data_IF_387697680660
#
_entry.id   IF_387697680660
#
_cell.length_a   1.000
_cell.length_b   1.000
_cell.length_c   1.000
_cell.angle_alpha   90.00
_cell.angle_beta   90.00
_cell.angle_gamma   90.00
#
_symmetry.space_group_name_H-M   'P 1'
#
loop_
_entity.id
_entity.type
_entity.pdbx_description
1 polymer ?
#
# COMPACT_ATOMS: atom_id res chain seq x y z
N UNK A 1 1.32 18.82 5.19
CA UNK A 1 0.72 17.53 6.32
C UNK A 1 0.88 15.80 5.40
N UNK A 2 0.99 15.16 6.06
CA UNK A 2 0.93 13.70 5.99
C UNK A 2 0.24 13.19 5.45
N UNK A 3 0.63 12.53 3.98
CA UNK A 3 -0.41 11.80 3.40
C UNK A 3 -0.98 10.47 3.79
N UNK A 4 -1.77 9.43 3.43
CA UNK A 4 -2.42 8.54 3.63
C UNK A 4 -1.70 7.35 1.87
N UNK A 5 -1.83 6.01 2.59
CA UNK A 5 -1.61 4.95 1.43
C UNK A 5 -2.47 4.00 2.15
N UNK A 6 -3.17 3.50 0.79
CA UNK A 6 -4.25 2.25 1.38
C UNK A 6 -3.53 1.17 0.60
N UNK A 7 -3.45 0.20 1.17
CA UNK A 7 -2.66 -1.15 1.22
C UNK A 7 -3.81 -2.13 0.06
N UNK A 8 -2.91 -3.02 -0.35
CA UNK A 8 -3.83 -3.76 -1.21
C UNK A 8 -5.31 -4.27 -0.59
N UNK A 9 -5.86 -4.55 0.53
CA UNK A 9 -6.53 -5.42 0.97
C UNK A 9 -7.81 -4.61 1.21
N UNK A 10 -7.63 -2.61 1.15
CA UNK A 10 -8.94 -1.54 0.85
C UNK A 10 -9.17 -1.87 -0.23
N UNK A 11 -8.30 -1.39 -0.96
CA UNK A 11 -8.90 -1.54 -2.79
C UNK A 11 -9.14 -2.98 -3.14
N UNK A 12 -9.01 -4.13 -2.92
CA UNK A 12 -9.32 -5.11 -3.24
C UNK A 12 -10.96 -5.39 -2.62
N UNK A 13 -11.33 -4.91 -1.85
CA UNK A 13 -12.51 -4.53 -0.98
C UNK A 13 -13.76 -4.02 -1.47
N UNK A 14 -12.76 -2.32 -1.69
CA UNK A 14 -13.86 -1.40 -2.60
C UNK A 14 -14.31 -2.16 -4.23
N UNK A 15 -12.81 -2.78 -4.82
CA UNK A 15 -13.34 -3.64 -6.42
C UNK A 15 -14.24 -4.37 -6.37
N UNK A 16 -14.26 -5.36 -5.15
CA UNK A 16 -15.38 -6.48 -5.22
C UNK A 16 -16.52 -5.82 -4.30
N UNK A 17 -16.95 -4.65 -3.96
CA UNK A 17 -18.32 -3.72 -3.79
C UNK A 17 -18.54 -3.84 -4.86
N UNK A 18 -17.97 -3.47 -6.07
CA UNK A 18 -18.71 -2.58 -7.20
C UNK A 18 -18.59 -0.79 -7.47
N UNK A 19 -19.29 -1.20 -8.47
CA UNK A 19 -18.69 0.74 -8.96
C UNK A 19 -19.14 2.00 -7.89
N UNK A 20 -19.98 1.66 -7.30
CA UNK A 20 -20.36 3.23 -6.19
C UNK A 20 -18.85 3.16 -4.75
N UNK A 21 -18.21 2.12 -5.02
CA UNK A 21 -17.34 1.85 -3.95
C UNK A 21 -15.90 1.98 -4.60
N UNK A 22 -15.83 1.92 -6.11
CA UNK A 22 -14.72 2.61 -6.95
C UNK A 22 -14.79 3.94 -7.23
N UNK A 23 -16.28 4.89 -7.03
CA UNK A 23 -16.61 5.94 -7.45
C UNK A 23 -16.50 6.73 -6.02
N UNK A 24 -16.38 6.11 -4.95
CA UNK A 24 -15.84 6.49 -3.56
C UNK A 24 -14.28 6.74 -3.52
N UNK A 25 -13.43 5.96 -3.94
CA UNK A 25 -12.26 6.02 -3.97
C UNK A 25 -11.68 7.02 -4.98
N UNK A 26 -12.56 7.24 -5.93
CA UNK A 26 -12.09 8.57 -6.89
C UNK A 26 -12.41 9.44 -6.11
N UNK A 27 -13.40 9.80 -5.48
CA UNK A 27 -14.01 11.02 -4.84
C UNK A 27 -13.07 11.37 -3.67
N UNK A 28 -12.48 10.59 -3.27
CA UNK A 28 -10.99 10.49 -1.93
C UNK A 28 -9.88 11.12 -3.01
N UNK A 29 -9.87 10.52 -3.91
CA UNK A 29 -8.75 11.26 -4.89
C UNK A 29 -8.74 13.01 -5.14
N UNK A 30 -9.93 12.87 -5.76
CA UNK A 30 -10.36 14.34 -6.28
C UNK A 30 -10.25 15.04 -5.49
N UNK A 31 -11.35 15.03 -3.64
CA UNK A 31 -11.88 16.17 -2.77
C UNK A 31 -10.79 16.45 -2.27
N UNK A 32 -9.60 15.34 -1.53
CA UNK A 32 -8.73 15.69 -1.04
C UNK A 32 -9.15 16.35 0.27
N UNK A 33 -10.04 15.46 1.36
CA UNK A 33 -10.69 16.25 2.37
C UNK A 33 -9.85 17.32 2.79
N UNK A 34 -10.94 18.26 3.14
CA UNK A 34 -10.00 19.75 4.19
C UNK A 34 -9.44 19.42 4.86
N UNK A 35 -10.39 18.17 5.68
CA UNK A 35 -9.45 17.77 7.13
C UNK A 35 -8.73 16.46 6.92
N UNK A 36 -8.46 15.62 5.62
CA UNK A 36 -7.91 14.81 5.61
C UNK A 36 -6.48 14.79 5.07
N UNK A 37 -5.67 13.61 5.25
CA UNK A 37 -4.70 13.58 4.56
C UNK A 37 -4.99 13.39 3.07
N UNK A 38 -3.49 13.71 2.20
CA UNK A 38 -3.88 13.84 0.50
C UNK A 38 -3.52 11.90 0.38
N UNK A 39 -4.48 11.48 -0.32
CA UNK A 39 -4.63 10.22 -0.95
C UNK A 39 -3.28 9.88 -1.81
N UNK A 40 -2.40 8.48 -1.29
CA UNK A 40 -1.14 8.30 -2.56
C UNK A 40 -1.44 6.85 -2.28
N UNK A 41 -0.96 6.38 -4.00
CA UNK A 41 -0.73 5.21 -4.53
C UNK A 41 0.47 4.89 -4.54
N UNK A 42 0.38 3.67 -3.64
CA UNK A 42 1.82 3.36 -3.37
C UNK A 42 1.99 2.53 -5.34
N UNK A 43 3.36 2.10 -5.68
CA UNK A 43 3.30 1.63 -6.85
C UNK A 43 3.22 0.08 -6.97
N UNK A 44 3.59 -0.19 -5.40
CA UNK A 44 4.15 -1.87 -4.87
C UNK A 44 2.35 -2.73 -4.77
N UNK A 45 1.64 -2.00 -4.28
CA UNK A 45 0.30 -1.72 -4.07
C UNK A 45 -0.17 -2.03 -5.50
N UNK A 46 -0.07 -1.24 -6.36
CA UNK A 46 -0.63 -1.64 -7.81
C UNK A 46 -0.06 -2.31 -8.29
N UNK A 47 1.16 -2.74 -8.20
CA UNK A 47 1.50 -4.14 -9.15
C UNK A 47 0.59 -5.23 -8.18
N UNK A 48 0.55 -5.47 -7.05
CA UNK A 48 -0.14 -6.47 -6.41
C UNK A 48 -1.40 -6.62 -6.89
N UNK A 49 -2.36 -5.47 -7.03
CA UNK A 49 -3.46 -5.07 -7.97
C UNK A 49 -3.71 -5.66 -9.19
N UNK A 50 -2.45 -5.64 -10.02
CA UNK A 50 -2.54 -6.25 -11.53
C UNK A 50 -2.36 -7.41 -11.39
N UNK A 51 -1.69 -8.03 -10.07
CA UNK A 51 -1.88 -9.70 -10.36
C UNK A 51 -2.77 -10.78 -10.11
N UNK A 52 -3.45 -9.71 -9.31
CA UNK A 52 -5.15 -10.04 -9.42
C UNK A 52 -6.01 -9.57 -10.40
N UNK A 53 -5.84 -8.84 -10.98
CA UNK A 53 -6.60 -8.04 -11.94
C UNK A 53 -6.56 -9.34 -13.37
N UNK A 54 -7.73 -10.28 -12.83
CA UNK A 54 -7.90 -11.61 -14.43
C UNK A 54 -8.70 -10.87 -15.13
N UNK A 55 -9.91 -10.45 -14.77
CA UNK A 55 -10.58 -9.67 -16.14
C UNK A 55 -10.13 -8.51 -16.28
N UNK A 56 -10.92 -8.16 -17.81
CA UNK A 56 -10.58 -7.06 -18.37
C UNK A 56 -10.91 -5.88 -17.59
N UNK A 57 -12.01 -5.34 -17.15
CA UNK A 57 -12.71 -4.88 -16.86
C UNK A 57 -11.84 -4.22 -15.16
N UNK A 58 -11.59 -4.58 -14.50
CA UNK A 58 -10.37 -4.33 -13.22
C UNK A 58 -9.49 -3.68 -13.90
N UNK A 59 -8.78 -4.50 -15.00
CA UNK A 59 -7.63 -4.04 -15.67
C UNK A 59 -7.49 -2.40 -16.04
N UNK A 60 -9.03 -2.26 -17.09
CA UNK A 60 -9.39 -0.64 -17.18
C UNK A 60 -9.38 -0.18 -15.92
N UNK A 61 -10.08 -0.59 -15.01
CA UNK A 61 -10.10 0.25 -13.63
C UNK A 61 -9.05 0.66 -13.11
N UNK A 62 -8.04 -0.43 -12.99
CA UNK A 62 -6.59 -0.29 -12.07
C UNK A 62 -5.81 0.67 -13.26
N UNK A 63 -6.00 0.80 -14.54
CA UNK A 63 -4.51 1.32 -15.87
C UNK A 63 -5.77 2.65 -15.60
N UNK A 64 -7.17 2.96 -15.45
CA UNK A 64 -7.55 4.53 -15.18
C UNK A 64 -7.09 5.19 -13.70
N UNK A 65 -7.07 4.54 -12.52
CA UNK A 65 -6.66 4.83 -11.16
C UNK A 65 -5.24 5.13 -11.37
N UNK A 66 -4.23 4.72 -12.00
CA UNK A 66 -2.70 4.73 -11.97
C UNK A 66 -2.32 6.22 -12.72
N UNK A 67 -3.33 6.16 -14.24
CA UNK A 67 -3.62 7.42 -14.34
C UNK A 67 -3.61 8.78 -13.72
N UNK A 68 -4.77 8.67 -12.82
CA UNK A 68 -5.21 9.95 -12.00
C UNK A 68 -4.27 9.92 -10.86
N UNK A 69 -3.41 9.23 -10.16
CA UNK A 69 -2.23 9.31 -9.42
C UNK A 69 -1.65 9.82 -10.11
N UNK A 70 -1.12 9.11 -11.06
CA UNK A 70 0.20 9.94 -12.02
C UNK A 70 0.35 11.49 -12.06
N UNK A 71 -1.33 11.82 -13.12
CA UNK A 71 -1.45 13.08 -13.05
C UNK A 71 -1.12 13.87 -12.41
N UNK A 72 -1.78 13.67 -10.69
CA UNK A 72 -1.85 14.58 -9.79
C UNK A 72 -0.63 14.35 -9.17
N UNK A 73 0.72 13.22 -9.53
CA UNK A 73 1.94 13.08 -9.12
C UNK A 73 2.02 12.48 -7.23
N UNK A 74 1.00 12.03 -7.42
CA UNK A 74 0.57 11.32 -6.18
C UNK A 74 0.93 9.82 -6.00
N UNK A 75 2.10 9.68 -6.82
CA UNK A 75 2.62 8.10 -6.99
C UNK A 75 3.12 7.78 -6.40
N UNK A 76 3.42 6.75 -5.20
CA UNK A 76 4.49 6.47 -4.28
C UNK A 76 5.52 5.50 -4.98
N UNK A 77 6.83 5.99 -4.87
CA UNK A 77 7.71 4.81 -5.32
C UNK A 77 9.12 4.73 -4.55
N UNK A 78 8.94 3.43 -4.45
CA UNK A 78 10.26 3.03 -2.68
C UNK A 78 11.90 3.55 -3.75
N UNK A 79 12.35 4.15 -3.04
CA UNK A 79 13.67 4.48 -3.54
C UNK A 79 14.36 2.91 -3.01
N UNK A 80 15.95 3.54 -3.09
CA UNK A 80 16.72 2.53 -2.82
C UNK A 80 17.05 1.88 -1.68
N UNK A 81 17.08 2.83 -0.76
CA UNK A 81 16.90 2.75 0.87
C UNK A 81 15.56 2.14 1.31
N UNK A 82 14.69 2.24 0.36
CA UNK A 82 13.33 1.69 1.04
C UNK A 82 13.05 0.15 0.54
N UNK A 83 13.97 -0.38 -0.17
CA UNK A 83 14.25 -1.95 -0.71
C UNK A 83 15.18 -2.31 0.17
N UNK A 84 16.43 -1.89 0.40
CA UNK A 84 17.48 -2.07 1.27
C UNK A 84 16.99 -2.17 2.69
N UNK A 85 16.24 -1.04 3.34
CA UNK A 85 15.49 -0.88 4.72
C UNK A 85 14.59 -2.28 5.03
N UNK A 86 14.08 -2.72 3.74
CA UNK A 86 12.92 -3.88 3.78
C UNK A 86 13.13 -5.20 4.18
N UNK A 87 14.70 -5.55 3.55
CA UNK A 87 15.64 -6.41 3.49
C UNK A 87 16.38 -6.76 4.70
N UNK A 88 16.20 -5.75 5.10
CA UNK A 88 17.10 -5.49 6.68
C UNK A 88 16.12 -5.81 7.61
N UNK A 89 14.68 -5.57 7.77
CA UNK A 89 13.75 -5.71 8.47
C UNK A 89 13.52 -7.43 8.20
N UNK A 90 13.36 -7.70 7.21
CA UNK A 90 12.81 -9.17 6.86
C UNK A 90 13.81 -9.95 7.22
N UNK A 91 15.17 -9.75 7.58
CA UNK A 91 16.34 -10.46 7.61
C UNK A 91 15.81 -10.72 9.52
N UNK A 92 15.65 -9.54 10.31
CA UNK A 92 15.33 -9.91 11.50
C UNK A 92 14.06 -10.62 11.95
N UNK A 93 12.94 -10.30 10.84
CA UNK A 93 11.53 -11.44 11.12
C UNK A 93 12.08 -12.83 10.57
N UNK A 94 13.09 -12.88 9.89
CA UNK A 94 13.44 -14.54 9.53
C UNK A 94 14.42 -15.05 10.40
N UNK A 95 15.37 -13.99 11.25
CA UNK A 95 16.14 -14.59 12.38
C UNK A 95 14.85 -14.46 13.61
N UNK A 96 14.02 -14.38 13.93
CA UNK A 96 13.06 -14.14 15.18
C UNK A 96 12.25 -15.27 15.10
N UNK A 97 11.54 -15.35 14.24
CA UNK A 97 10.24 -15.99 13.60
C UNK A 97 10.50 -17.51 12.73
N UNK A 98 11.61 -17.19 12.05
CA UNK A 98 11.34 -18.60 10.75
C UNK A 98 11.64 -17.78 9.69
N UNK A 99 12.06 -17.68 8.45
CA UNK A 99 12.48 -17.98 7.06
C UNK A 99 11.86 -18.48 6.40
N UNK A 100 10.37 -19.17 6.89
CA UNK A 100 9.52 -19.42 5.88
C UNK A 100 8.47 -18.70 5.95
N UNK A 101 8.25 -17.55 6.72
CA UNK A 101 7.47 -16.67 6.33
C UNK A 101 8.01 -15.43 5.45
N UNK A 102 9.36 -14.99 5.23
CA UNK A 102 10.38 -13.87 4.81
C UNK A 102 9.68 -14.69 2.87
N UNK A 103 9.83 -15.98 2.90
CA UNK A 103 9.07 -16.52 1.55
C UNK A 103 8.40 -15.97 0.46
N UNK A 104 7.67 -15.66 1.45
CA UNK A 104 6.03 -14.93 0.65
C UNK A 104 6.24 -13.53 0.37
N UNK A 105 6.10 -13.85 -0.82
CA UNK A 105 5.91 -12.07 -0.92
C UNK A 105 5.12 -11.23 -1.06
N UNK A 106 4.08 -11.35 -0.43
CA UNK A 106 3.28 -10.50 0.34
C UNK A 106 3.64 -9.89 1.62
N UNK A 107 4.52 -10.77 2.39
CA UNK A 107 5.12 -9.82 3.50
C UNK A 107 6.23 -9.29 3.06
N UNK A 108 7.05 -9.56 2.07
CA UNK A 108 8.18 -8.65 1.26
C UNK A 108 7.56 -7.57 0.39
N UNK A 109 6.58 -7.79 0.07
CA UNK A 109 5.82 -6.70 -0.61
C UNK A 109 5.36 -5.36 0.80
N UNK A 110 4.58 -6.03 1.58
CA UNK A 110 4.58 -5.17 2.60
C UNK A 110 5.27 -4.28 3.54
N UNK A 111 6.82 -5.27 3.76
CA UNK A 111 7.61 -4.76 4.16
C UNK A 111 8.44 -3.34 3.45
N UNK A 112 8.30 -3.33 1.75
CA UNK A 112 8.75 -2.20 0.82
C UNK A 112 7.81 -0.95 1.09
N UNK A 113 6.57 -1.16 1.11
CA UNK A 113 5.47 -0.06 1.79
C UNK A 113 5.67 0.32 2.76
N UNK A 114 5.82 -0.58 3.90
CA UNK A 114 6.08 0.05 4.99
C UNK A 114 7.26 1.00 5.30
N UNK A 115 8.32 0.71 4.50
CA UNK A 115 9.42 1.15 4.39
C UNK A 115 9.58 2.70 3.73
N UNK A 116 8.62 2.71 2.83
CA UNK A 116 8.90 3.45 2.10
C UNK A 116 7.71 4.43 2.37
N UNK A 117 6.78 4.47 3.49
CA UNK A 117 5.71 5.13 3.99
C UNK A 117 6.67 5.58 5.20
N UNK A 118 7.47 4.93 6.03
CA UNK A 118 8.18 5.49 6.91
C UNK A 118 9.47 6.88 6.31
N UNK A 119 9.78 6.79 5.48
CA UNK A 119 10.42 7.51 4.84
C UNK A 119 9.89 8.40 4.53
N UNK A 120 8.46 8.76 4.33
CA UNK A 120 7.49 10.23 4.13
C UNK A 120 7.46 10.35 4.76
N UNK A 121 6.72 9.68 6.33
CA UNK A 121 6.26 9.96 7.32
C UNK A 121 4.35 9.89 6.77
N UNK A 122 3.96 9.18 5.96
CA UNK A 122 2.63 9.03 6.07
C UNK A 122 2.40 7.73 6.43
N UNK A 123 0.66 7.78 6.76
CA UNK A 123 -0.17 6.43 7.14
C UNK A 123 -0.43 5.33 6.20
N UNK A 124 0.07 4.40 6.35
CA UNK A 124 -0.74 3.09 6.05
C UNK A 124 -2.22 3.19 6.59
N UNK A 125 -2.75 2.87 5.68
CA UNK A 125 -4.56 2.01 5.97
C UNK A 125 -5.06 1.02 5.42
N UNK A 126 -5.07 -0.49 6.50
CA UNK A 126 -5.28 -1.59 6.19
C UNK A 126 -6.60 -2.04 6.69
N UNK A 127 -6.93 -3.13 6.09
CA UNK A 127 -8.29 -4.22 6.47
C UNK A 127 -6.89 -6.06 7.31
N UNK A 128 -6.21 -5.38 7.02
CA UNK A 128 -5.22 -6.52 7.35
C UNK A 128 -3.77 -6.51 8.17
N UNK A 129 -4.14 -6.23 9.42
CA UNK A 129 -2.87 -5.57 9.87
C UNK A 129 -1.72 -6.87 10.12
N UNK A 130 -2.11 -7.57 9.85
CA UNK A 130 -0.86 -8.89 10.51
C UNK A 130 0.42 -8.83 10.36
N UNK A 131 0.67 -8.22 8.92
CA UNK A 131 1.88 -7.91 8.42
C UNK A 131 2.77 -6.59 8.84
N UNK A 132 1.75 -5.64 8.57
CA UNK A 132 2.27 -4.67 9.64
C UNK A 132 2.53 -4.36 11.22
N UNK A 133 1.93 -5.41 11.37
CA UNK A 133 2.03 -5.22 13.19
C UNK A 133 3.26 -5.95 13.45
N UNK A 134 4.10 -7.02 12.52
CA UNK A 134 4.89 -8.03 12.67
C UNK A 134 6.36 -6.75 11.98
N UNK A 135 5.74 -6.02 11.28
CA UNK A 135 7.54 -5.08 10.56
C UNK A 135 7.52 -3.98 11.58
N UNK A 136 6.41 -3.93 12.04
CA UNK A 136 6.79 -2.49 12.98
C UNK A 136 7.24 -2.98 14.45
N UNK A 137 7.74 -4.19 14.84
CA UNK A 137 7.74 -4.81 15.91
C UNK A 137 9.88 -4.13 15.46
N UNK A 138 10.31 -4.53 14.44
CA UNK A 138 11.49 -3.95 14.11
C UNK A 138 12.24 -2.71 13.45
N UNK A 139 10.94 -2.17 12.88
CA UNK A 139 11.63 -0.55 12.26
C UNK A 139 9.98 0.01 12.80
N UNK A 140 9.40 1.33 13.59
CA UNK A 140 8.42 2.12 13.67
C UNK A 140 8.19 2.53 12.47
N UNK A 141 6.92 2.98 12.11
CA UNK A 141 6.15 3.54 10.70
C UNK A 141 4.56 3.75 11.40
N UNK A 142 4.45 4.77 10.59
CA UNK A 142 2.49 4.66 11.35
C UNK A 142 1.15 3.92 9.98
N UNK A 143 0.84 3.36 10.93
CA UNK A 143 -0.51 2.45 10.08
C UNK A 143 -1.83 2.27 11.66
N UNK A 144 -2.62 1.96 10.76
CA UNK A 144 -3.85 2.20 11.13
C UNK A 144 -4.85 1.23 10.05
N UNK A 145 -5.63 0.80 11.39
CA UNK A 145 -6.54 -0.57 10.73
C UNK A 145 -8.22 0.09 10.39
N UNK A 146 -8.81 0.42 9.03
CA UNK A 146 -9.59 0.99 8.65
C UNK A 146 -11.35 -0.37 8.39
#
# INVERSE_FOLDING_TARGET
MSGILFDASVYIAALRQGDAAVLGLRRALRTGDRQTRPLWLSIVVLEELYVGAIEAKMRRDLQRMEREFDKIGRLLLPDRRDWTSAGQVLCKIGQKYGFNLVGQARLTNDAVIAMSVASCGFTIQTKNPRHFQLIAEFRPFNWETV
#
